data_IF_440929057272
#
_entry.id   IF_440929057272
#
_cell.length_a   1.000
_cell.length_b   1.000
_cell.length_c   1.000
_cell.angle_alpha   90.00
_cell.angle_beta   90.00
_cell.angle_gamma   90.00
#
_symmetry.space_group_name_H-M   'P 1'
#
loop_
_entity.id
_entity.type
_entity.pdbx_description
1 polymer ?
#
# COMPACT_ATOMS: atom_id res chain seq x y z
N UNK A 1 -2.82 -10.92 28.04
CA UNK A 1 -2.78 -10.06 26.07
C UNK A 1 -2.77 -11.56 25.38
N UNK A 2 -3.81 -11.59 24.56
CA UNK A 2 -3.71 -12.42 23.47
C UNK A 2 -2.34 -12.32 22.37
N UNK A 3 -1.54 -13.25 22.95
CA UNK A 3 -0.32 -13.41 21.45
C UNK A 3 -0.50 -13.59 20.43
N UNK A 4 -0.30 -12.61 19.40
CA UNK A 4 -0.83 -12.53 18.01
C UNK A 4 0.10 -13.92 17.28
N UNK A 5 -0.75 -14.14 15.82
CA UNK A 5 0.08 -15.25 15.39
C UNK A 5 1.20 -15.16 14.88
N UNK A 6 1.89 -14.33 14.64
CA UNK A 6 2.97 -14.17 14.05
C UNK A 6 4.25 -13.91 15.27
N UNK A 7 3.75 -14.24 16.56
CA UNK A 7 4.88 -14.49 17.66
C UNK A 7 4.98 -16.21 18.06
N UNK A 8 3.33 -16.50 17.71
CA UNK A 8 3.50 -18.02 18.25
C UNK A 8 3.63 -19.06 17.53
N UNK A 9 3.43 -18.95 15.95
CA UNK A 9 3.45 -19.52 15.24
C UNK A 9 4.92 -20.05 14.53
N UNK A 10 5.83 -19.99 15.08
CA UNK A 10 7.04 -20.08 14.84
C UNK A 10 7.28 -21.24 13.75
N UNK A 11 7.24 -22.65 13.56
CA UNK A 11 7.08 -23.87 12.85
C UNK A 11 6.10 -24.66 12.79
N UNK A 12 6.35 -25.49 12.73
CA UNK A 12 5.53 -26.62 12.07
C UNK A 12 4.81 -27.28 13.52
N UNK A 13 5.52 -27.71 14.33
CA UNK A 13 5.19 -28.18 15.82
C UNK A 13 4.53 -27.23 16.73
N UNK A 14 5.01 -25.92 16.74
CA UNK A 14 4.33 -24.68 17.24
C UNK A 14 2.52 -24.96 16.85
N UNK A 15 2.82 -25.07 15.07
CA UNK A 15 1.56 -24.64 14.69
C UNK A 15 0.60 -25.73 14.99
N UNK A 16 0.99 -26.80 14.77
CA UNK A 16 -0.07 -28.28 15.16
C UNK A 16 -0.43 -28.41 16.55
N UNK A 17 0.07 -27.30 17.88
CA UNK A 17 0.36 -27.42 18.84
C UNK A 17 -0.85 -26.43 19.16
N UNK A 18 -0.67 -25.62 17.92
CA UNK A 18 -2.03 -24.46 18.66
C UNK A 18 -3.03 -24.35 17.54
N UNK A 19 -2.81 -24.81 16.43
CA UNK A 19 -4.13 -25.04 15.57
C UNK A 19 -4.95 -25.46 16.52
N UNK A 20 -6.55 -24.91 16.20
CA UNK A 20 -8.11 -24.85 16.80
C UNK A 20 -7.80 -26.77 16.35
N UNK A 21 -8.57 -27.49 17.13
CA UNK A 21 -9.32 -28.79 16.57
C UNK A 21 -10.20 -28.44 15.90
N UNK A 22 -10.72 -28.59 15.90
CA UNK A 22 -11.82 -27.65 14.31
C UNK A 22 -11.64 -27.13 13.30
N UNK A 23 -10.19 -26.95 12.99
CA UNK A 23 -9.98 -25.68 11.94
C UNK A 23 -9.84 -26.06 10.49
N UNK A 24 -10.29 -25.31 10.13
CA UNK A 24 -11.19 -25.79 8.30
C UNK A 24 -9.60 -25.01 7.70
N UNK A 25 -9.71 -26.25 6.49
CA UNK A 25 -8.19 -25.36 5.24
C UNK A 25 -9.33 -24.51 4.80
N UNK A 26 -8.41 -23.84 3.82
CA UNK A 26 -8.85 -22.85 2.88
C UNK A 26 -10.03 -23.30 2.17
N UNK A 27 -9.98 -24.74 1.69
CA UNK A 27 -10.43 -24.87 0.56
C UNK A 27 -12.16 -25.57 1.37
N UNK A 28 -12.06 -25.50 2.37
CA UNK A 28 -13.65 -25.81 3.57
C UNK A 28 -14.35 -24.66 3.95
N UNK A 29 -13.52 -23.39 3.47
CA UNK A 29 -14.36 -22.11 3.90
C UNK A 29 -15.08 -22.37 2.30
N UNK A 30 -16.24 -22.01 3.11
CA UNK A 30 -17.76 -21.23 2.01
C UNK A 30 -17.80 -20.36 1.10
N UNK A 31 -16.54 -18.96 2.21
CA UNK A 31 -16.66 -17.75 1.48
C UNK A 31 -15.07 -17.31 1.90
N UNK A 32 -14.13 -16.92 1.24
CA UNK A 32 -13.13 -16.24 1.90
C UNK A 32 -12.87 -14.56 1.76
N UNK A 33 -13.23 -14.44 2.84
CA UNK A 33 -13.20 -12.66 2.57
C UNK A 33 -11.79 -11.88 1.92
N UNK A 34 -12.22 -10.92 2.11
CA UNK A 34 -10.66 -9.99 1.29
C UNK A 34 -9.76 -10.16 1.79
N UNK A 35 -8.26 -10.37 1.56
CA UNK A 35 -6.81 -10.57 2.37
C UNK A 35 -6.86 -9.27 3.73
N UNK A 36 -7.48 -7.94 3.31
CA UNK A 36 -7.29 -7.39 4.21
C UNK A 36 -8.27 -7.56 5.84
N UNK A 37 -9.23 -8.46 5.08
CA UNK A 37 -9.61 -8.67 6.81
C UNK A 37 -9.90 -10.32 7.09
N UNK A 38 -8.57 -10.74 7.22
CA UNK A 38 -8.03 -11.81 6.88
C UNK A 38 -7.03 -11.77 8.74
N UNK A 39 -7.40 -12.53 9.65
CA UNK A 39 -7.34 -12.73 11.06
C UNK A 39 -6.30 -13.81 11.48
N UNK A 40 -6.56 -14.34 12.55
CA UNK A 40 -5.50 -15.54 13.01
C UNK A 40 -6.99 -16.79 12.83
N UNK A 41 -7.81 -16.79 12.40
CA UNK A 41 -8.40 -18.22 11.80
C UNK A 41 -8.00 -18.13 10.28
N UNK A 42 -8.01 -17.36 9.51
CA UNK A 42 -7.80 -17.56 8.02
C UNK A 42 -6.14 -17.93 7.99
N UNK A 43 -5.31 -17.17 8.99
CA UNK A 43 -3.78 -18.08 8.86
C UNK A 43 -3.87 -19.19 9.51
N UNK A 44 -4.44 -19.75 10.16
CA UNK A 44 -4.73 -20.96 10.66
C UNK A 44 -5.36 -21.88 9.48
N UNK A 45 -6.07 -21.34 8.28
CA UNK A 45 -7.17 -22.19 7.14
C UNK A 45 -5.34 -21.97 6.84
N UNK A 46 -4.80 -21.08 6.23
CA UNK A 46 -3.55 -21.38 5.37
C UNK A 46 -2.30 -22.10 5.55
N UNK A 47 -2.59 -22.59 7.34
CA UNK A 47 -1.46 -23.24 7.51
C UNK A 47 -0.32 -22.34 7.52
N UNK A 48 -0.33 -21.15 7.99
CA UNK A 48 1.19 -20.39 7.87
C UNK A 48 1.91 -20.86 8.66
N UNK A 49 3.24 -20.86 8.49
CA UNK A 49 3.96 -20.55 9.36
C UNK A 49 5.45 -19.53 9.13
N UNK A 50 5.36 -19.30 10.57
CA UNK A 50 6.30 -17.98 10.11
C UNK A 50 7.80 -18.48 11.00
N UNK A 51 8.41 -18.21 10.09
CA UNK A 51 10.55 -18.81 10.18
C UNK A 51 10.50 -17.76 10.71
N UNK A 52 10.80 -17.61 12.02
CA UNK A 52 11.92 -17.01 12.56
C UNK A 52 13.24 -17.42 12.35
N UNK A 53 13.86 -16.49 11.35
CA UNK A 53 15.51 -16.72 11.09
C UNK A 53 16.64 -16.38 12.00
N UNK A 54 16.72 -17.62 12.43
CA UNK A 54 17.57 -18.22 13.62
C UNK A 54 19.16 -17.91 13.26
N UNK A 55 19.39 -18.16 12.04
CA UNK A 55 20.43 -17.45 11.19
C UNK A 55 20.55 -16.25 10.68
N UNK A 56 21.29 -15.24 11.04
CA UNK A 56 21.28 -14.00 11.34
C UNK A 56 22.15 -13.75 10.16
N UNK A 57 22.37 -14.74 9.31
CA UNK A 57 23.53 -14.44 8.01
C UNK A 57 22.93 -14.43 6.63
N UNK A 58 22.24 -14.40 6.25
CA UNK A 58 21.52 -14.16 5.16
C UNK A 58 19.94 -13.44 5.40
N UNK A 59 20.77 -12.04 5.52
CA UNK A 59 19.63 -10.78 5.33
C UNK A 59 19.37 -10.53 3.82
N UNK A 60 19.52 -11.64 2.72
CA UNK A 60 19.14 -11.56 1.31
C UNK A 60 18.08 -12.33 1.48
N UNK A 61 16.95 -11.72 0.59
CA UNK A 61 16.20 -12.72 -0.07
C UNK A 61 16.98 -14.16 -0.79
N UNK A 62 16.47 -15.37 -0.25
CA UNK A 62 16.61 -16.27 -0.84
C UNK A 62 16.67 -16.58 -2.60
N UNK A 63 15.72 -16.06 -2.87
CA UNK A 63 15.33 -16.27 -4.45
C UNK A 63 16.01 -15.23 -5.10
N UNK A 64 17.20 -13.92 -4.69
CA UNK A 64 17.84 -13.18 -4.44
C UNK A 64 19.37 -13.82 -4.70
N UNK A 65 19.97 -14.35 -3.64
CA UNK A 65 20.93 -14.95 -3.40
C UNK A 65 21.54 -15.78 -4.40
N UNK A 66 21.23 -16.45 -5.88
CA UNK A 66 21.76 -16.92 -7.11
C UNK A 66 22.04 -15.80 -8.05
N UNK A 67 21.31 -14.31 -7.94
CA UNK A 67 21.68 -13.26 -8.80
C UNK A 67 22.62 -12.14 -8.32
N UNK A 68 23.03 -12.14 -6.79
CA UNK A 68 24.14 -11.49 -6.75
C UNK A 68 25.76 -11.44 -6.06
N UNK A 69 26.41 -11.41 -7.34
CA UNK A 69 27.72 -11.37 -6.85
C UNK A 69 27.94 -10.57 -5.50
N UNK A 70 29.00 -11.42 -4.39
CA UNK A 70 29.63 -10.62 -3.32
C UNK A 70 30.74 -9.91 -3.39
N UNK A 71 31.21 -9.58 -4.45
CA UNK A 71 32.39 -8.70 -4.88
C UNK A 71 31.62 -7.75 -5.32
N UNK A 72 31.39 -6.89 -4.55
CA UNK A 72 31.16 -5.43 -4.70
C UNK A 72 31.81 -4.66 -3.13
N UNK A 73 32.65 -4.07 -3.79
CA UNK A 73 33.27 -3.07 -2.72
C UNK A 73 33.59 -1.54 -3.50
N UNK A 74 32.95 -1.11 -3.75
CA UNK A 74 32.59 0.20 -3.42
C UNK A 74 31.07 1.22 -3.36
N UNK A 75 30.79 1.16 -2.19
CA UNK A 75 29.35 0.94 -1.66
C UNK A 75 28.89 3.20 -1.62
N UNK A 76 29.74 4.10 -2.06
CA UNK A 76 29.96 5.18 -1.44
C UNK A 76 28.48 5.85 -2.05
N UNK A 77 27.41 5.65 -3.21
CA UNK A 77 26.40 6.32 -3.33
C UNK A 77 25.23 5.64 -2.22
N UNK A 78 25.34 4.40 -2.12
CA UNK A 78 24.60 3.60 -0.67
C UNK A 78 24.97 4.24 0.58
N UNK A 79 26.33 4.65 1.07
CA UNK A 79 26.78 5.36 1.98
C UNK A 79 25.80 7.01 2.20
N UNK A 80 26.26 7.43 0.98
CA UNK A 80 25.18 9.37 1.19
C UNK A 80 23.17 8.72 1.63
N UNK A 81 22.88 7.66 0.78
CA UNK A 81 21.67 7.47 1.57
C UNK A 81 21.71 7.01 2.79
N UNK A 82 22.43 6.30 3.29
CA UNK A 82 22.63 6.19 4.98
C UNK A 82 23.12 7.07 5.95
N UNK A 83 23.87 7.89 5.23
CA UNK A 83 23.95 8.91 5.93
C UNK A 83 23.39 10.19 6.34
N UNK A 84 21.89 10.43 5.27
CA UNK A 84 21.02 10.71 5.18
C UNK A 84 21.51 12.14 4.28
N UNK A 85 19.99 12.89 4.00
CA UNK A 85 20.68 14.48 3.31
C UNK A 85 21.43 15.26 4.34
N UNK A 86 22.08 15.09 5.97
CA UNK A 86 22.06 15.48 6.65
C UNK A 86 20.87 16.83 6.80
N UNK A 87 21.54 18.34 7.47
CA UNK A 87 20.24 19.18 7.64
C UNK A 87 19.30 19.40 6.42
N UNK A 88 18.32 18.79 6.10
CA UNK A 88 17.13 19.55 5.26
C UNK A 88 17.13 20.91 5.90
N UNK A 89 17.19 21.91 5.03
CA UNK A 89 15.65 22.61 5.18
C UNK A 89 14.23 22.17 4.85
N UNK A 90 13.03 21.69 5.77
CA UNK A 90 12.05 21.69 5.71
C UNK A 90 10.94 22.30 4.82
N UNK A 91 11.61 23.11 4.25
CA UNK A 91 10.97 24.31 3.21
C UNK A 91 11.76 24.18 1.89
N UNK A 92 12.79 23.05 1.77
CA UNK A 92 13.69 22.87 0.72
C UNK A 92 12.60 22.24 -0.92
N UNK A 93 12.75 23.25 -1.62
CA UNK A 93 11.64 22.64 -2.63
C UNK A 93 12.44 21.41 -3.09
N UNK A 94 11.41 20.62 -4.01
CA UNK A 94 11.67 19.42 -5.00
C UNK A 94 13.13 19.64 -5.74
N UNK A 95 12.96 20.64 -6.36
CA UNK A 95 14.00 21.40 -7.37
C UNK A 95 15.45 21.09 -6.63
N UNK A 96 15.14 22.05 -5.34
CA UNK A 96 16.85 22.58 -5.05
C UNK A 96 17.30 20.95 -4.63
N UNK A 97 16.83 20.38 -3.55
CA UNK A 97 17.18 19.07 -3.34
C UNK A 97 17.48 18.09 -4.64
N UNK A 98 16.80 17.75 -5.26
CA UNK A 98 17.44 17.40 -6.92
C UNK A 98 18.49 18.18 -7.11
N UNK A 99 19.15 19.55 -6.98
CA UNK A 99 20.27 19.88 -7.69
C UNK A 99 21.62 19.20 -6.71
N UNK A 100 21.31 19.33 -5.63
CA UNK A 100 22.06 19.46 -4.16
C UNK A 100 22.85 17.64 -4.00
N UNK A 101 21.51 16.87 -4.64
CA UNK A 101 22.01 15.43 -4.45
C UNK A 101 21.54 14.47 -5.16
N UNK A 102 21.65 15.01 -6.53
CA UNK A 102 21.16 14.64 -7.94
C UNK A 102 20.07 13.98 -8.04
N UNK A 103 19.98 13.79 -9.25
CA UNK A 103 18.37 12.90 -9.65
C UNK A 103 17.67 11.81 -8.39
N UNK A 104 18.13 11.24 -8.87
CA UNK A 104 17.57 10.09 -7.59
C UNK A 104 17.53 10.10 -6.33
N UNK A 105 18.32 10.53 -5.90
CA UNK A 105 18.73 10.49 -4.03
C UNK A 105 17.82 12.08 -3.91
N UNK A 106 17.76 13.27 -4.44
CA UNK A 106 17.42 14.37 -4.23
C UNK A 106 15.34 13.72 -4.60
N UNK A 107 15.08 13.14 -5.51
CA UNK A 107 13.71 12.59 -5.28
C UNK A 107 12.99 11.83 -4.19
N UNK A 108 14.07 11.32 -3.85
CA UNK A 108 13.95 10.50 -2.55
C UNK A 108 14.30 11.66 -1.61
N UNK A 109 14.45 12.35 -1.25
CA UNK A 109 14.80 13.46 0.04
C UNK A 109 13.42 14.44 -0.68
N UNK A 110 13.13 14.76 -1.54
CA UNK A 110 11.66 15.42 -1.80
C UNK A 110 10.60 14.91 -1.53
N UNK A 111 10.22 13.68 -1.68
CA UNK A 111 9.57 12.62 -1.22
C UNK A 111 9.06 12.80 0.20
N UNK A 112 10.27 12.48 1.06
CA UNK A 112 10.46 12.59 2.81
C UNK A 112 10.39 13.51 3.44
N UNK A 113 10.37 15.14 2.83
CA UNK A 113 10.48 16.29 3.16
C UNK A 113 8.37 16.28 2.95
N UNK A 114 7.97 16.14 1.72
CA UNK A 114 6.34 16.18 1.71
C UNK A 114 6.17 15.43 3.14
N UNK A 115 6.57 13.68 3.78
CA UNK A 115 6.15 13.14 4.52
C UNK A 115 5.87 14.32 5.94
N UNK A 116 7.35 14.63 6.26
CA UNK A 116 7.61 15.41 7.50
C UNK A 116 6.30 16.24 7.70
N UNK A 117 6.75 17.27 6.22
CA UNK A 117 6.00 18.18 6.30
C UNK A 117 4.17 18.17 6.64
N UNK A 118 3.41 17.01 5.98
CA UNK A 118 2.09 16.74 6.26
C UNK A 118 1.81 16.02 7.73
N UNK A 119 2.48 15.34 8.27
CA UNK A 119 2.80 15.08 9.79
C UNK A 119 2.28 16.82 10.92
N UNK A 120 2.87 18.02 10.41
CA UNK A 120 2.94 18.98 11.36
C UNK A 120 1.72 19.71 10.78
N UNK A 121 1.08 19.35 10.31
CA UNK A 121 -0.38 19.96 9.75
C UNK A 121 -1.45 19.48 10.97
N UNK A 122 -1.28 17.87 11.19
CA UNK A 122 -2.42 16.88 11.93
C UNK A 122 -2.54 17.55 13.75
N UNK A 123 -0.94 18.12 14.26
CA UNK A 123 -1.18 18.32 15.75
C UNK A 123 -1.96 19.98 15.76
N UNK A 124 -1.78 20.55 15.05
CA UNK A 124 -2.33 21.73 15.38
C UNK A 124 -4.14 22.14 15.19
N UNK A 125 -4.64 20.76 14.96
CA UNK A 125 -6.01 20.75 15.67
C UNK A 125 -6.54 19.73 16.87
N UNK A 126 -5.24 19.37 17.23
CA UNK A 126 -5.76 18.71 18.80
C UNK A 126 -5.59 19.22 19.77
N UNK A 127 -5.54 20.44 19.89
CA UNK A 127 -5.15 21.64 20.97
C UNK A 127 -6.52 21.88 21.35
N UNK A 128 -7.54 21.73 21.57
CA UNK A 128 -8.85 22.00 22.05
C UNK A 128 -10.04 20.51 22.11
N UNK A 129 -9.65 19.98 23.42
CA UNK A 129 -10.81 19.06 23.78
C UNK A 129 -9.74 17.75 24.76
N UNK A 130 -9.18 17.65 25.35
CA UNK A 130 -8.62 17.11 26.79
C UNK A 130 -10.03 17.03 27.59
N UNK A 131 -10.92 16.09 27.12
CA UNK A 131 -11.93 15.67 28.02
C UNK A 131 -11.64 14.20 28.68
N UNK A 132 -11.05 13.89 29.66
CA UNK A 132 -10.66 12.61 29.99
C UNK A 132 -12.24 11.70 29.73
N UNK A 133 -11.97 10.47 28.93
CA UNK A 133 -13.40 9.88 29.31
C UNK A 133 -13.04 8.81 30.19
N UNK A 134 -13.98 9.10 31.31
CA UNK A 134 -13.86 7.83 32.25
C UNK A 134 -14.59 6.48 31.81
N UNK A 135 -14.18 4.85 32.22
CA UNK A 135 -14.69 4.31 31.61
C UNK A 135 -15.80 3.62 32.27
N UNK A 136 -16.56 2.89 31.04
CA UNK A 136 -17.93 2.30 31.35
C UNK A 136 -17.93 1.77 33.13
N UNK A 137 -18.98 2.31 33.67
CA UNK A 137 -19.70 1.41 34.74
C UNK A 137 -21.24 1.27 35.04
N UNK A 138 -21.68 0.23 34.27
CA UNK A 138 -22.94 0.33 34.24
C UNK A 138 -23.42 0.47 36.24
N UNK A 139 -24.72 1.13 36.71
CA UNK A 139 -25.72 1.38 37.14
C UNK A 139 -26.33 2.46 37.47
N UNK A 140 -28.16 1.97 37.53
CA UNK A 140 -29.24 2.57 37.68
C UNK A 140 -29.33 3.26 37.80
N UNK A 141 -30.31 4.42 37.96
CA UNK A 141 -31.39 5.43 38.64
C UNK A 141 -31.03 6.94 39.20
N UNK A 142 -32.13 7.29 38.61
CA UNK A 142 -33.18 8.60 39.43
C UNK A 142 -32.42 9.74 39.48
N UNK A 143 -32.67 10.79 38.09
CA UNK A 143 -33.33 12.17 38.38
C UNK A 143 -33.06 13.88 39.25
N UNK A 144 -33.18 14.51 38.87
CA UNK A 144 -33.72 15.43 38.27
C UNK A 144 -32.98 16.95 37.35
N UNK A 145 -33.65 17.44 36.29
CA UNK A 145 -34.10 18.31 36.04
C UNK A 145 -34.07 19.66 36.94
N UNK A 146 -33.13 20.76 36.69
CA UNK A 146 -33.55 22.42 36.69
C UNK A 146 -33.20 23.35 35.79
N UNK A 147 -33.47 24.37 35.54
CA UNK A 147 -33.35 25.43 34.58
C UNK A 147 -32.26 26.51 34.82
N UNK A 148 -32.30 27.10 33.50
CA UNK A 148 -31.61 28.68 33.55
C UNK A 148 -31.83 29.71 34.40
N UNK A 149 -30.86 30.61 34.62
CA UNK A 149 -30.96 31.66 34.32
C UNK A 149 -30.09 32.69 33.70
N UNK A 150 -30.75 33.69 32.47
CA UNK A 150 -30.21 34.85 31.39
C UNK A 150 -29.38 35.97 31.57
N UNK A 151 -28.83 36.81 30.65
CA UNK A 151 -28.23 38.05 30.91
C UNK A 151 -26.96 38.45 31.14
N UNK A 152 -25.82 39.41 30.78
CA UNK A 152 -26.12 39.91 29.85
C UNK A 152 -24.64 40.45 29.29
N UNK A 153 -24.42 40.96 28.36
CA UNK A 153 -23.80 42.36 27.22
C UNK A 153 -22.53 41.96 26.72
N UNK A 154 -22.52 42.51 25.42
CA UNK A 154 -21.51 42.42 24.22
C UNK A 154 -20.77 43.71 24.42
N UNK A 155 -20.04 44.05 23.48
CA UNK A 155 -19.71 44.18 22.38
C UNK A 155 -18.47 43.67 21.37
N UNK A 156 -18.62 43.63 20.27
CA UNK A 156 -17.63 43.99 19.23
C UNK A 156 -16.12 43.40 18.70
N UNK A 157 -15.82 42.91 17.63
CA UNK A 157 -16.01 42.96 16.33
C UNK A 157 -15.19 42.07 15.33
N UNK A 158 -15.39 40.97 14.35
CA UNK A 158 -14.80 40.75 12.97
C UNK A 158 -15.24 40.20 12.25
N UNK A 159 -16.25 40.17 11.59
CA UNK A 159 -16.94 39.17 10.10
C UNK A 159 -15.35 39.17 9.11
N UNK A 160 -15.08 37.64 8.80
CA UNK A 160 -14.73 37.57 7.61
C UNK A 160 -15.84 36.68 6.40
N UNK A 161 -15.77 37.08 5.33
CA UNK A 161 -16.97 37.25 4.37
C UNK A 161 -16.85 35.99 3.86
N UNK A 162 -18.27 35.37 3.92
CA UNK A 162 -18.47 34.32 2.90
C UNK A 162 -17.91 34.92 1.17
N UNK A 163 -16.80 33.99 0.73
CA UNK A 163 -16.09 34.21 -0.76
C UNK A 163 -17.50 33.35 -1.77
N UNK A 164 -19.00 34.04 -2.34
CA UNK A 164 -19.29 33.52 -3.59
C UNK A 164 -18.58 33.17 -4.31
N UNK A 165 -18.67 31.90 -5.18
CA UNK A 165 -18.19 31.01 -5.99
C UNK A 165 -18.44 31.87 -7.02
N UNK A 166 -17.99 32.50 -8.21
CA UNK A 166 -18.15 32.71 -9.17
C UNK A 166 -18.10 31.75 -10.13
N UNK A 167 -19.43 31.39 -10.97
CA UNK A 167 -19.44 30.85 -12.42
C UNK A 167 -19.08 30.93 -13.37
N UNK A 168 -17.97 30.73 -14.32
CA UNK A 168 -18.08 31.05 -15.62
C UNK A 168 -18.36 30.19 -16.63
N UNK A 169 -19.92 30.62 -16.99
CA UNK A 169 -20.29 30.27 -18.38
C UNK A 169 -19.29 30.48 -19.40
N UNK A 170 -18.95 29.71 -20.39
CA UNK A 170 -17.90 30.24 -21.53
C UNK A 170 -19.12 29.83 -22.68
N UNK A 171 -19.04 31.31 -23.06
CA UNK A 171 -20.03 31.12 -24.30
C UNK A 171 -19.19 31.78 -25.47
N UNK A 172 -18.94 31.14 -26.61
CA UNK A 172 -19.00 31.75 -28.01
C UNK A 172 -17.58 32.74 -28.52
N UNK A 173 -16.63 32.11 -29.42
CA UNK A 173 -16.08 32.85 -30.22
C UNK A 173 -15.93 31.69 -31.20
N UNK A 174 -16.27 31.59 -32.49
CA UNK A 174 -15.59 30.86 -33.45
C UNK A 174 -15.47 32.00 -34.76
N UNK A 175 -15.11 31.38 -36.16
CA UNK A 175 -14.34 30.29 -36.09
C UNK A 175 -12.95 30.50 -37.24
N UNK A 176 -12.46 30.04 -38.22
CA UNK A 176 -11.98 29.48 -39.58
C UNK A 176 -10.85 28.76 -39.58
N UNK A 177 -10.75 27.46 -40.12
CA UNK A 177 -11.43 26.83 -41.77
C UNK A 177 -10.64 25.71 -41.88
N UNK A 178 -11.51 25.05 -42.29
CA UNK A 178 -10.96 23.79 -43.58
C UNK A 178 -10.36 22.58 -43.22
N UNK A 179 -10.80 21.35 -42.81
CA UNK A 179 -10.92 20.30 -44.13
C UNK A 179 -12.04 19.25 -43.85
N UNK A 180 -12.64 19.33 -44.90
CA UNK A 180 -13.18 17.96 -45.11
C UNK A 180 -12.95 16.52 -45.24
N UNK A 181 -13.41 15.92 -44.64
CA UNK A 181 -13.43 14.36 -45.32
C UNK A 181 -15.10 14.08 -44.43
N UNK A 182 -15.88 13.19 -45.18
CA UNK A 182 -17.04 12.58 -44.84
C UNK A 182 -16.68 11.27 -45.01
N UNK A 183 -17.58 10.35 -44.37
CA UNK A 183 -18.97 9.64 -44.08
C UNK A 183 -19.15 8.73 -43.90
N UNK A 184 -19.93 8.25 -43.00
CA UNK A 184 -21.28 7.89 -43.03
C UNK A 184 -22.09 7.17 -42.16
N UNK A 185 -23.45 7.71 -41.84
CA UNK A 185 -24.35 6.55 -41.21
C UNK A 185 -25.18 5.85 -41.50
N UNK A 186 -25.85 4.57 -41.44
CA UNK A 186 -27.21 5.06 -40.75
C UNK A 186 -27.98 4.03 -39.74
N UNK A 187 -28.77 4.88 -39.27
CA UNK A 187 -29.90 4.77 -38.56
C UNK A 187 -30.31 3.30 -37.63
N UNK A 188 -30.79 3.82 -36.30
CA UNK A 188 -32.01 3.45 -35.71
C UNK A 188 -32.31 1.84 -35.45
N UNK A 189 -32.63 1.26 -34.07
CA UNK A 189 -33.60 0.68 -33.45
C UNK A 189 -33.65 0.60 -31.79
N UNK A 190 -34.63 0.89 -31.64
CA UNK A 190 -34.66 0.63 -29.73
C UNK A 190 -35.03 -0.53 -29.43
N UNK A 191 -34.86 -1.07 -28.08
CA UNK A 191 -35.10 -2.23 -27.76
C UNK A 191 -34.53 -2.19 -26.21
N UNK A 192 -34.89 -2.09 -25.27
CA UNK A 192 -35.30 -2.43 -23.92
C UNK A 192 -34.30 -2.28 -22.77
N UNK A 193 -33.90 -1.19 -21.84
CA UNK A 193 -34.11 -1.63 -20.76
C UNK A 193 -34.62 -1.72 -19.73
N UNK A 194 -35.19 -2.89 -19.41
CA UNK A 194 -35.53 -2.77 -17.83
C UNK A 194 -34.41 -2.62 -16.64
N UNK A 195 -35.39 -1.26 -16.24
CA UNK A 195 -34.79 -1.20 -14.71
C UNK A 195 -35.46 -2.03 -13.58
N UNK A 196 -34.93 -2.73 -12.78
CA UNK A 196 -35.54 -3.03 -11.52
C UNK A 196 -34.18 -3.60 -10.68
N UNK A 197 -33.59 -3.86 -9.59
CA UNK A 197 -34.24 -2.95 -8.00
C UNK A 197 -33.02 -3.18 -7.23
N UNK A 198 -32.29 -2.24 -7.15
CA UNK A 198 -31.17 -2.19 -5.86
C UNK A 198 -31.80 -1.37 -4.61
N UNK A 199 -32.84 -2.01 -3.91
CA UNK A 199 -33.07 -1.63 -3.02
C UNK A 199 -31.86 -2.26 -1.75
N UNK A 200 -31.18 -1.57 -1.03
CA UNK A 200 -31.36 -0.40 0.38
C UNK A 200 -30.87 -1.93 1.42
N UNK A 201 -29.81 -1.39 2.52
CA UNK A 201 -30.10 -1.88 3.48
C UNK A 201 -28.72 -2.43 3.81
N UNK A 202 -27.90 -1.68 4.31
CA UNK A 202 -27.19 -0.83 5.70
C UNK A 202 -26.78 -0.24 5.77
N UNK A 203 -27.32 1.04 6.39
CA UNK A 203 -26.29 2.59 6.96
C UNK A 203 -25.16 1.86 7.70
N UNK A 204 -24.26 2.25 7.66
CA UNK A 204 -23.07 2.32 8.21
C UNK A 204 -22.62 3.87 7.85
N UNK A 205 -22.45 5.05 8.59
CA UNK A 205 -21.94 6.44 9.12
C UNK A 205 -21.16 6.70 7.61
N UNK A 206 -21.50 7.74 7.12
CA UNK A 206 -20.64 8.82 6.20
C UNK A 206 -19.66 8.75 7.17
N UNK A 207 -18.68 8.40 6.43
CA UNK A 207 -17.17 8.94 6.87
C UNK A 207 -16.95 9.88 5.86
N UNK A 208 -16.73 10.86 5.86
CA UNK A 208 -16.65 12.24 4.85
C UNK A 208 -15.52 11.81 3.92
N UNK A 209 -15.47 11.48 2.97
CA UNK A 209 -14.99 11.39 1.31
C UNK A 209 -13.71 12.38 1.48
N UNK A 210 -13.90 13.35 2.11
CA UNK A 210 -12.65 14.23 2.39
C UNK A 210 -11.04 13.61 3.37
N UNK A 211 -11.51 12.47 4.15
CA UNK A 211 -10.57 11.51 4.94
C UNK A 211 -10.19 10.49 4.34
N UNK A 212 -11.42 10.18 3.29
CA UNK A 212 -10.90 8.88 2.76
C UNK A 212 -9.70 9.19 1.51
N UNK A 213 -9.46 10.94 0.86
CA UNK A 213 -8.50 10.99 0.02
C UNK A 213 -7.18 11.27 0.79
N UNK A 214 -6.92 11.76 1.79
CA UNK A 214 -5.93 12.35 2.79
C UNK A 214 -5.49 11.10 3.40
N UNK A 215 -6.32 10.02 3.76
CA UNK A 215 -5.66 8.54 3.74
C UNK A 215 -5.61 7.44 3.09
N UNK A 216 -5.61 7.98 1.51
CA UNK A 216 -4.82 7.53 0.15
C UNK A 216 -3.72 7.93 -0.18
N UNK A 217 -3.66 9.14 0.07
CA UNK A 217 -2.31 10.33 -0.24
C UNK A 217 -1.01 9.58 0.83
N UNK A 218 -1.54 9.20 2.08
CA UNK A 218 -0.06 9.08 2.71
C UNK A 218 0.04 6.99 2.48
N UNK A 219 -0.64 6.53 1.96
CA UNK A 219 -0.09 5.13 1.52
C UNK A 219 0.31 5.17 0.42
N UNK A 220 0.33 6.14 -0.58
CA UNK A 220 0.28 6.65 -1.90
C UNK A 220 2.17 6.94 -1.47
N UNK A 221 2.29 8.03 -1.33
CA UNK A 221 3.08 8.79 -0.51
C UNK A 221 4.71 7.32 0.02
N UNK A 222 3.74 6.93 0.88
CA UNK A 222 4.91 5.41 1.37
C UNK A 222 4.82 4.73 0.73
N UNK A 223 4.50 4.20 -0.60
CA UNK A 223 4.93 3.45 -1.82
C UNK A 223 6.29 4.16 -2.57
N UNK A 224 5.66 5.47 -2.86
CA UNK A 224 6.43 6.64 -3.53
C UNK A 224 7.73 6.44 -3.21
N UNK A 225 8.08 6.47 -1.69
CA UNK A 225 9.49 6.67 -0.72
C UNK A 225 10.06 5.45 -1.12
N UNK A 226 9.39 4.25 -0.88
CA UNK A 226 9.62 2.69 -0.81
C UNK A 226 10.35 2.52 -2.30
N UNK A 227 9.28 3.08 -3.64
CA UNK A 227 9.63 2.89 -4.73
C UNK A 227 11.65 3.80 -5.02
N UNK A 228 11.22 5.05 -4.92
CA UNK A 228 12.35 5.46 -4.63
C UNK A 228 13.71 4.88 -4.18
N UNK A 229 13.42 4.76 -2.87
CA UNK A 229 14.90 3.98 -1.91
C UNK A 229 14.88 3.22 -2.86
N UNK A 230 14.19 2.02 -2.71
CA UNK A 230 14.53 0.55 -3.65
C UNK A 230 15.19 0.64 -4.97
N UNK A 231 14.82 1.50 -6.00
CA UNK A 231 15.47 2.07 -7.50
C UNK A 231 16.45 2.02 -6.81
N UNK A 232 17.12 3.57 -6.23
CA UNK A 232 18.37 3.64 -5.86
C UNK A 232 19.39 2.61 -5.40
N UNK A 233 18.81 1.89 -4.14
CA UNK A 233 19.56 0.51 -3.84
C UNK A 233 20.17 0.01 -5.26
N UNK A 234 18.84 -0.64 -6.14
CA UNK A 234 19.19 -1.95 -7.27
C UNK A 234 19.77 -0.96 -8.15
N UNK A 235 20.14 0.11 -8.25
CA UNK A 235 20.74 1.14 -9.17
C UNK A 235 21.95 0.75 -8.84
N UNK A 236 22.50 1.28 -7.73
CA UNK A 236 23.50 1.21 -7.14
C UNK A 236 24.01 -0.05 -6.38
N UNK A 237 23.62 -1.03 -6.38
CA UNK A 237 23.87 -2.38 -5.79
C UNK A 237 24.53 -3.06 -7.23
N UNK A 238 25.74 -3.96 -7.17
CA UNK A 238 25.99 -5.41 -8.09
C UNK A 238 24.78 -6.01 -8.22
N UNK A 239 24.49 -6.68 -9.33
CA UNK A 239 25.22 -6.42 -10.19
C UNK A 239 24.99 -5.34 -11.52
N UNK A 240 24.45 -4.49 -10.81
CA UNK A 240 23.25 -3.59 -11.80
C UNK A 240 23.54 -2.15 -11.64
N UNK A 241 24.78 -1.75 -11.02
CA UNK A 241 25.63 -0.97 -10.12
C UNK A 241 25.94 -0.27 -12.06
N UNK A 242 26.79 -1.00 -13.06
CA UNK A 242 27.23 -0.43 -14.20
C UNK A 242 27.03 -0.96 -15.63
N UNK A 243 25.57 -1.16 -15.45
CA UNK A 243 25.12 -1.52 -16.66
C UNK A 243 26.00 -0.75 -18.33
N UNK A 244 26.24 0.48 -18.23
CA UNK A 244 27.36 0.86 -18.91
C UNK A 244 28.52 0.08 -19.82
N UNK A 245 29.43 -0.26 -18.78
CA UNK A 245 30.46 -1.43 -18.88
C UNK A 245 30.11 -2.86 -19.42
N UNK A 246 28.86 -3.28 -18.46
CA UNK A 246 29.02 -5.05 -18.26
C UNK A 246 26.94 -4.93 -18.48
N UNK A 247 26.55 -5.27 -19.37
CA UNK A 247 24.89 -6.05 -18.95
C UNK A 247 24.68 -7.19 -18.34
N UNK A 248 24.48 -7.00 -16.96
CA UNK A 248 24.20 -8.69 -16.39
C UNK A 248 23.06 -9.46 -17.68
N UNK A 249 23.80 -10.37 -16.61
CA UNK A 249 22.53 -11.63 -17.23
C UNK A 249 21.11 -11.73 -17.05
N UNK A 250 21.14 -11.03 -15.49
CA UNK A 250 19.64 -11.04 -14.89
C UNK A 250 19.61 -9.49 -13.95
N UNK A 251 18.59 -8.89 -14.13
CA UNK A 251 18.27 -7.43 -13.44
C UNK A 251 16.90 -7.64 -12.64
N UNK A 252 16.97 -6.87 -11.31
CA UNK A 252 16.00 -6.84 -10.79
C UNK A 252 15.59 -5.32 -10.94
N UNK A 253 14.26 -5.54 -11.12
CA UNK A 253 13.59 -4.21 -11.23
C UNK A 253 12.58 -3.78 -10.44
N UNK A 254 11.59 -2.88 -10.18
CA UNK A 254 10.69 -2.48 -8.82
C UNK A 254 9.41 -1.91 -10.04
N UNK A 255 8.57 -2.54 -9.83
CA UNK A 255 7.31 -2.24 -11.11
C UNK A 255 6.89 -0.40 -10.63
N UNK A 256 6.95 -0.24 -8.78
CA UNK A 256 6.14 1.13 -8.59
C UNK A 256 4.76 0.91 -8.80
N UNK A 257 3.94 0.37 -9.04
CA UNK A 257 2.94 0.07 -9.10
C UNK A 257 1.75 -1.03 -9.02
N UNK A 258 0.63 -1.01 -8.55
CA UNK A 258 -0.08 -2.07 -7.45
C UNK A 258 -0.45 -2.90 -9.31
N UNK A 259 -0.33 -4.34 -8.52
CA UNK A 259 -1.12 -5.25 -9.35
C UNK A 259 -1.71 -6.18 -8.42
N UNK A 260 -2.65 -6.41 -9.29
CA UNK A 260 -4.09 -7.38 -8.95
C UNK A 260 -3.53 -8.39 -9.33
N UNK A 261 -3.43 -9.45 -8.49
CA UNK A 261 -3.24 -11.30 -8.52
C UNK A 261 -4.85 -11.73 -8.28
N UNK A 262 -4.72 -13.27 -8.91
CA UNK A 262 -5.95 -13.57 -8.99
C UNK A 262 -5.60 -15.43 -9.58
N UNK A 263 -5.64 -16.25 -7.84
CA UNK A 263 -5.54 -17.26 -7.49
C UNK A 263 -6.53 -18.45 -8.19
N UNK A 264 -6.08 -19.35 -8.74
CA UNK A 264 -7.25 -20.31 -8.39
C UNK A 264 -6.88 -21.64 -7.61
N UNK A 265 -7.68 -21.61 -6.71
CA UNK A 265 -7.88 -23.55 -5.71
C UNK A 265 -8.11 -24.51 -6.58
N UNK A 266 -7.61 -25.80 -6.35
CA UNK A 266 -7.99 -26.56 -6.92
C UNK A 266 -9.51 -26.81 -6.63
N UNK A 267 -10.11 -26.51 -5.37
CA UNK A 267 -11.73 -26.57 -5.32
C UNK A 267 -12.30 -25.87 -6.16
N UNK A 268 -11.64 -25.07 -6.76
CA UNK A 268 -12.27 -23.98 -7.92
C UNK A 268 -12.74 -22.68 -7.59
N UNK A 269 -12.42 -22.80 -6.10
CA UNK A 269 -12.21 -21.41 -5.34
C UNK A 269 -11.00 -20.29 -5.72
N UNK A 270 -11.73 -19.43 -5.72
CA UNK A 270 -10.56 -18.09 -6.50
C UNK A 270 -10.03 -16.90 -4.94
N UNK A 271 -9.10 -16.84 -5.18
CA UNK A 271 -8.48 -15.79 -4.55
C UNK A 271 -8.06 -14.39 -4.65
N UNK A 272 -8.70 -13.27 -4.18
CA UNK A 272 -7.60 -11.67 -5.32
C UNK A 272 -7.24 -11.21 -4.11
N UNK A 273 -5.85 -11.09 -4.86
CA UNK A 273 -5.23 -9.61 -3.47
C UNK A 273 -4.61 -8.67 -4.37
N UNK A 274 -4.22 -7.52 -4.14
CA UNK A 274 -3.70 -6.40 -5.18
C UNK A 274 -2.30 -6.20 -4.08
N UNK A 275 -1.41 -6.47 -4.53
CA UNK A 275 0.22 -5.91 -3.94
C UNK A 275 0.08 -4.13 -4.51
N UNK A 276 0.78 -3.45 -4.03
CA UNK A 276 1.16 -2.24 -3.83
C UNK A 276 2.09 -1.80 -4.84
N UNK A 277 3.20 -2.87 -5.13
CA UNK A 277 4.69 -2.69 -5.90
C UNK A 277 4.91 -4.30 -5.81
N UNK A 278 5.86 -4.82 -6.55
CA UNK A 278 6.82 -5.86 -6.87
C UNK A 278 7.91 -6.06 -7.14
N UNK A 279 9.01 -6.60 -6.50
CA UNK A 279 10.53 -6.77 -7.42
C UNK A 279 10.18 -7.81 -8.21
N UNK A 280 10.67 -7.81 -9.45
CA UNK A 280 10.75 -8.36 -10.89
C UNK A 280 11.74 -9.08 -11.44
N UNK A 281 12.16 -9.99 -11.76
CA UNK A 281 13.48 -10.32 -12.53
C UNK A 281 13.67 -10.24 -13.49
N UNK A 282 14.50 -10.11 -14.39
CA UNK A 282 14.22 -10.02 -15.99
C UNK A 282 15.74 -10.56 -16.53
N UNK A 283 16.08 -11.88 -17.23
CA UNK A 283 16.82 -12.11 -17.92
C UNK A 283 17.04 -11.45 -19.25
N UNK A 284 18.27 -11.28 -19.71
CA UNK A 284 18.84 -11.12 -20.61
C UNK A 284 19.05 -11.98 -21.66
N UNK A 285 18.24 -11.88 -22.94
CA UNK A 285 18.42 -13.06 -23.93
C UNK A 285 18.23 -12.22 -25.27
N UNK A 286 18.89 -12.45 -26.05
CA UNK A 286 19.71 -12.27 -27.41
C UNK A 286 19.39 -10.71 -27.82
N UNK A 287 20.11 -10.02 -26.65
CA UNK A 287 20.64 -8.32 -26.12
C UNK A 287 18.79 -7.49 -25.98
N UNK A 288 18.08 -8.27 -25.25
CA UNK A 288 16.77 -7.83 -24.64
C UNK A 288 16.93 -8.53 -23.00
N UNK A 289 16.17 -7.38 -22.32
CA UNK A 289 15.65 -8.33 -21.39
C UNK A 289 14.20 -8.70 -20.92
N UNK A 290 14.06 -9.78 -20.52
CA UNK A 290 12.39 -10.40 -20.76
C UNK A 290 12.29 -11.16 -19.34
N UNK A 291 11.19 -10.95 -18.94
CA UNK A 291 10.20 -11.04 -17.97
C UNK A 291 10.59 -12.55 -16.97
N UNK A 292 11.57 -12.67 -16.09
CA UNK A 292 11.21 -14.39 -15.32
C UNK A 292 10.00 -14.76 -14.95
N UNK A 293 8.95 -14.92 -15.53
CA UNK A 293 7.19 -14.66 -14.75
C UNK A 293 7.11 -15.65 -13.53
N UNK A 294 8.43 -16.60 -13.80
CA UNK A 294 7.97 -17.21 -12.37
C UNK A 294 8.85 -17.04 -11.22
N UNK A 295 9.37 -15.78 -11.43
CA UNK A 295 10.10 -15.21 -10.33
C UNK A 295 9.93 -13.98 -9.98
N UNK A 296 8.85 -13.75 -9.20
CA UNK A 296 8.64 -12.64 -8.55
C UNK A 296 9.36 -12.70 -6.83
N UNK A 297 10.63 -12.03 -6.83
CA UNK A 297 11.52 -12.16 -5.08
C UNK A 297 10.51 -11.55 -3.67
N UNK A 298 10.22 -10.80 -4.35
CA UNK A 298 8.95 -9.70 -3.55
C UNK A 298 7.80 -8.96 -3.52
N UNK A 299 6.72 -9.17 -2.87
CA UNK A 299 5.85 -8.10 -2.39
C UNK A 299 5.81 -6.73 -1.86
N UNK A 300 5.49 -5.46 -2.32
CA UNK A 300 5.65 -4.90 -1.51
C UNK A 300 3.62 -4.34 -1.16
N UNK A 301 3.59 -3.98 0.20
CA UNK A 301 2.13 -4.05 0.90
C UNK A 301 2.70 -2.88 1.42
N UNK A 302 2.43 -1.70 1.14
CA UNK A 302 1.87 -0.20 2.27
C UNK A 302 0.98 -0.03 3.01
N UNK A 303 1.24 0.49 4.17
CA UNK A 303 0.22 0.33 5.35
C UNK A 303 0.26 2.41 5.78
N UNK A 304 -1.20 2.84 5.77
CA UNK A 304 -1.37 3.96 6.46
C UNK A 304 -0.52 4.34 7.97
N UNK A 305 -0.86 2.98 8.23
CA UNK A 305 0.06 2.96 9.89
C UNK A 305 -0.37 1.77 10.49
N UNK A 306 1.22 1.79 10.78
CA UNK A 306 1.82 0.39 11.50
C UNK A 306 1.98 1.10 13.08
N UNK A 307 1.93 -0.03 13.45
CA UNK A 307 1.95 -0.07 15.22
C UNK A 307 2.88 -0.39 14.97
N UNK A 308 3.76 0.72 15.98
CA UNK A 308 4.61 0.58 16.84
C UNK A 308 4.86 0.36 18.33
N UNK A 309 5.64 -0.74 18.88
CA UNK A 309 5.64 -1.23 20.05
C UNK A 309 7.36 -1.33 20.62
N UNK A 310 7.32 -0.47 21.51
CA UNK A 310 9.32 -0.52 21.76
C UNK A 310 9.99 0.16 20.86
N UNK A 311 9.72 1.12 19.74
CA UNK A 311 10.41 1.55 18.65
C UNK A 311 10.55 0.47 17.74
N UNK A 312 10.23 -0.59 17.75
CA UNK A 312 9.95 -1.81 16.59
C UNK A 312 8.69 -1.79 16.27
N UNK A 313 8.46 -2.06 14.82
CA UNK A 313 7.23 -2.13 14.21
C UNK A 313 6.55 -3.82 14.60
N UNK A 314 5.31 -3.68 14.71
CA UNK A 314 4.36 -4.63 15.11
C UNK A 314 3.57 -5.10 13.95
N UNK A 315 3.68 -6.46 13.73
CA UNK A 315 3.00 -7.12 12.63
C UNK A 315 1.96 -7.97 13.53
N UNK A 316 0.67 -6.90 12.93
CA UNK A 316 -0.85 -7.40 13.02
C UNK A 316 -1.17 -8.96 12.92
N UNK A 317 -2.29 -9.60 13.05
CA UNK A 317 -2.64 -10.85 11.98
C UNK A 317 -3.23 -10.44 11.01
N UNK A 318 -4.10 -8.97 11.15
CA UNK A 318 -4.98 -8.73 9.96
C UNK A 318 -3.65 -8.38 8.62
N UNK A 319 -2.10 -7.14 8.86
CA UNK A 319 -1.30 -7.13 7.80
C UNK A 319 -0.49 -8.15 7.91
N UNK A 320 -0.55 -9.33 8.83
CA UNK A 320 0.12 -10.39 8.05
C UNK A 320 -0.83 -11.25 7.27
N UNK A 321 -2.27 -12.02 7.71
CA UNK A 321 -3.32 -12.12 6.87
C UNK A 321 -2.83 -11.52 5.59
N UNK A 322 -3.34 -10.23 5.37
CA UNK A 322 -3.05 -9.88 3.71
C UNK A 322 -1.75 -10.31 3.02
N UNK A 323 -0.79 -10.12 4.07
CA UNK A 323 0.73 -10.26 3.15
C UNK A 323 0.35 -11.47 2.56
N UNK A 324 -0.22 -12.93 3.20
CA UNK A 324 -0.40 -14.29 2.68
C UNK A 324 -1.48 -13.91 1.94
N UNK A 325 -2.39 -13.63 2.12
CA UNK A 325 -3.23 -13.58 0.75
C UNK A 325 -2.59 -13.07 -0.13
N UNK A 326 -2.00 -12.22 -0.57
CA UNK A 326 -1.22 -11.55 -1.69
C UNK A 326 0.22 -12.67 -1.79
N UNK A 327 0.55 -12.97 -0.85
CA UNK A 327 1.16 -14.11 -1.74
C UNK A 327 1.20 -15.84 -2.51
N UNK A 328 -0.31 -15.71 -1.38
CA UNK A 328 -0.85 -17.35 -1.69
C UNK A 328 -2.12 -16.95 -3.27
N UNK A 329 -2.26 -15.59 -3.55
CA UNK A 329 -2.85 -15.56 -4.91
C UNK A 329 -1.89 -15.28 -5.76
N UNK A 330 -0.91 -15.11 -5.95
CA UNK A 330 0.84 -15.07 -6.88
C UNK A 330 1.02 -16.27 -6.61
N UNK A 331 1.24 -16.87 -5.91
CA UNK A 331 1.55 -18.66 -5.72
C UNK A 331 0.92 -19.50 -6.29
N UNK A 332 -0.77 -19.25 -6.59
CA UNK A 332 -1.83 -20.14 -7.38
C UNK A 332 -1.87 -19.13 -8.71
N UNK A 333 -1.50 -18.13 -8.79
CA UNK A 333 -1.07 -18.15 -10.05
C UNK A 333 -0.25 -18.24 -11.63
N UNK A 334 0.87 -18.70 -10.53
CA UNK A 334 2.24 -19.23 -10.88
C UNK A 334 1.88 -20.65 -11.41
N UNK A 335 0.87 -21.21 -10.53
CA UNK A 335 1.00 -22.40 -10.71
C UNK A 335 -0.67 -22.98 -11.59
N UNK A 336 -1.14 -22.02 -12.18
CA UNK A 336 -2.04 -22.23 -13.08
C UNK A 336 -1.89 -23.13 -14.57
N UNK A 337 -2.78 -23.69 -15.00
CA UNK A 337 -2.39 -24.21 -16.83
C UNK A 337 -2.71 -23.12 -16.96
N UNK A 338 -1.57 -23.38 -18.23
CA UNK A 338 -1.41 -22.02 -19.40
C UNK A 338 -0.62 -20.94 -18.66
N UNK A 339 0.22 -21.34 -17.83
CA UNK A 339 1.20 -19.96 -17.84
C UNK A 339 2.40 -20.74 -17.94
N UNK A 340 2.90 -19.88 -18.75
CA UNK A 340 4.25 -20.15 -19.63
C UNK A 340 5.50 -20.51 -18.94
N UNK A 341 5.54 -21.17 -17.59
CA UNK A 341 6.33 -21.91 -17.22
C UNK A 341 5.79 -23.07 -16.39
N UNK A 342 4.74 -23.63 -16.66
CA UNK A 342 4.76 -25.14 -16.42
C UNK A 342 5.29 -26.22 -17.01
N UNK A 343 6.06 -26.17 -17.62
CA UNK A 343 6.98 -27.18 -18.69
C UNK A 343 8.41 -27.02 -18.01
N UNK A 344 8.48 -27.61 -16.81
CA UNK A 344 10.04 -28.34 -16.57
C UNK A 344 9.95 -30.02 -16.22
#
# INVERSE_FOLDING_TARGET
MASNYFDTIKGVSAFKKKRPKNSKTLSELESLPAGSNWSTAELYAARLVVREDKNKQSRLLPALAPYLDHAARDYSPLRRLVEGPGKLDPLAPETELVHIHGDTLGHLWAALNKLANASGVSDSAVAVGVGDMPPDVEDDEKRPYSPVPEEAAYPSANTRSKRRKRQTDAQELAPSSTTQSGTSSPSQRDGSSSESEWSQGTKTDYIGKEHASVDNELEQATVDIASLFIRYVLRNCPPQANMTKHKPAYLVEFSGCAKQRLGTMGSGGTIRATADAELTVSKLDKGHYNLVKMHLPALLEAKKRFPIDHGEPKTTDQVLGQMTCEALALRLELQAPGHPGTEE
#
